data_IF_755549847269
#
_entry.id   IF_755549847269
#
_cell.length_a   1.000
_cell.length_b   1.000
_cell.length_c   1.000
_cell.angle_alpha   90.00
_cell.angle_beta   90.00
_cell.angle_gamma   90.00
#
_symmetry.space_group_name_H-M   'P 1'
#
loop_
_entity.id
_entity.type
_entity.pdbx_description
1 polymer ?
#
# COMPACT_ATOMS: atom_id res chain seq x y z
N UNK A 1 -15.17 12.34 -0.08
CA UNK A 1 -14.48 12.24 0.97
C UNK A 1 -14.58 11.21 1.82
N UNK A 2 -16.08 11.02 2.87
CA UNK A 2 -15.55 10.13 3.42
C UNK A 2 -15.43 8.08 3.05
N UNK A 3 -15.49 8.21 2.00
CA UNK A 3 -15.36 6.56 1.42
C UNK A 3 -13.46 6.73 0.78
N UNK A 4 -12.89 7.88 0.95
CA UNK A 4 -11.54 7.66 0.86
C UNK A 4 -11.36 7.98 2.22
N UNK A 5 -11.52 8.68 3.36
CA UNK A 5 -10.95 8.92 4.36
C UNK A 5 -11.02 7.47 5.05
N UNK A 6 -11.92 6.95 5.38
CA UNK A 6 -12.33 5.22 5.36
C UNK A 6 -11.36 4.87 4.92
N UNK A 7 -10.70 4.63 3.74
CA UNK A 7 -9.80 3.26 3.19
C UNK A 7 -8.46 4.05 3.22
N UNK A 8 -8.43 5.00 3.71
CA UNK A 8 -7.20 5.91 4.08
C UNK A 8 -6.18 5.54 5.82
N UNK A 9 -7.85 5.75 6.39
CA UNK A 9 -7.69 4.88 7.48
C UNK A 9 -7.50 3.82 7.89
N UNK A 10 -8.43 2.91 7.01
CA UNK A 10 -7.69 1.30 7.23
C UNK A 10 -6.33 1.11 6.69
N UNK A 11 -6.17 1.77 5.58
CA UNK A 11 -4.77 1.22 5.22
C UNK A 11 -3.45 2.18 6.22
N UNK A 12 -3.85 3.02 6.77
CA UNK A 12 -3.00 3.34 8.17
C UNK A 12 -2.84 2.50 8.92
N UNK A 13 -4.01 1.63 9.83
CA UNK A 13 -4.19 0.78 10.85
C UNK A 13 -3.42 -0.40 10.12
N UNK A 14 -3.43 -1.19 9.05
CA UNK A 14 -2.66 -2.27 8.06
C UNK A 14 -1.31 -2.06 8.33
N UNK A 15 -0.75 -0.70 8.30
CA UNK A 15 0.28 -0.38 8.25
C UNK A 15 1.15 -0.19 9.83
N UNK A 16 0.66 0.22 10.19
CA UNK A 16 0.56 0.49 11.84
C UNK A 16 1.00 -1.07 12.58
N UNK A 17 -0.19 -2.11 12.46
CA UNK A 17 -0.66 -2.91 12.64
C UNK A 17 0.53 -3.93 12.37
N UNK A 18 1.02 -3.59 11.40
CA UNK A 18 2.26 -4.46 10.73
C UNK A 18 3.51 -3.67 10.98
N UNK A 19 3.59 -2.53 11.09
CA UNK A 19 4.98 -2.18 12.24
C UNK A 19 5.24 -3.28 13.10
N UNK A 20 3.85 -2.74 14.31
CA UNK A 20 4.12 -3.46 15.95
C UNK A 20 4.36 -5.23 15.30
N UNK A 21 3.80 -5.43 14.42
CA UNK A 21 3.71 -7.15 14.46
C UNK A 21 5.38 -7.69 13.86
N UNK A 22 6.19 -7.15 13.43
CA UNK A 22 6.94 -7.33 12.60
C UNK A 22 8.14 -6.57 12.65
N UNK A 23 7.75 -5.62 14.08
CA UNK A 23 8.96 -5.07 14.49
C UNK A 23 10.09 -5.55 14.78
N UNK A 24 11.78 -5.01 14.18
CA UNK A 24 12.97 -6.33 14.29
C UNK A 24 13.47 -5.67 15.77
N UNK A 25 13.16 -3.76 15.70
CA UNK A 25 14.06 -3.17 16.42
C UNK A 25 13.01 -2.00 16.92
N UNK A 26 13.52 -0.80 17.69
CA UNK A 26 12.78 0.45 18.03
C UNK A 26 12.67 1.26 16.56
N UNK A 27 13.87 0.77 15.56
CA UNK A 27 13.63 1.51 14.57
C UNK A 27 13.56 1.10 13.06
N UNK A 28 13.66 -0.54 12.97
CA UNK A 28 12.98 -1.16 11.75
C UNK A 28 12.41 -2.35 11.74
N UNK A 29 11.75 -2.29 10.75
CA UNK A 29 10.45 -3.74 10.32
C UNK A 29 11.54 -4.77 9.48
N UNK A 30 10.36 -5.84 9.36
CA UNK A 30 10.74 -7.00 8.80
C UNK A 30 11.16 -6.57 7.14
N UNK A 31 10.12 -5.57 6.94
CA UNK A 31 9.58 -5.43 5.62
C UNK A 31 11.49 -4.45 5.04
N UNK A 32 11.66 -4.08 6.03
CA UNK A 32 12.96 -3.03 5.73
C UNK A 32 14.27 -4.12 5.30
N UNK A 33 14.06 -5.02 6.11
CA UNK A 33 15.21 -6.47 6.22
C UNK A 33 14.78 -7.07 4.64
N UNK A 34 13.75 -7.14 4.83
CA UNK A 34 12.97 -7.96 3.32
C UNK A 34 13.22 -6.92 1.99
N UNK A 35 13.11 -6.10 1.90
CA UNK A 35 13.34 -4.83 0.74
C UNK A 35 14.96 -4.42 0.79
N UNK A 36 15.74 -4.61 1.90
CA UNK A 36 17.45 -4.46 1.78
C UNK A 36 17.88 -6.18 0.71
N UNK A 37 17.77 -7.17 1.71
CA UNK A 37 18.41 -8.67 1.11
C UNK A 37 17.39 -8.74 -0.58
N UNK A 38 16.61 -8.16 -0.73
CA UNK A 38 15.71 -9.01 -2.13
C UNK A 38 15.74 -7.70 -3.22
N UNK A 39 15.70 -6.29 -2.52
CA UNK A 39 15.21 -4.76 -4.00
C UNK A 39 14.08 -4.79 -3.89
N UNK A 40 14.12 -3.70 -4.54
CA UNK A 40 12.48 -3.38 -5.16
C UNK A 40 11.34 -4.79 -5.85
N UNK A 41 12.61 -5.83 -6.47
CA UNK A 41 11.46 -6.42 -7.07
C UNK A 41 10.49 -7.58 -6.27
N UNK A 42 10.99 -7.59 -4.72
CA UNK A 42 10.44 -8.47 -3.60
C UNK A 42 9.18 -7.76 -3.44
N UNK A 43 9.25 -6.33 -3.44
CA UNK A 43 8.20 -5.52 -2.90
C UNK A 43 7.26 -5.37 -4.15
N UNK A 44 7.57 -5.33 -5.20
CA UNK A 44 6.32 -4.99 -6.07
C UNK A 44 6.27 -6.75 -6.14
N UNK A 45 6.77 -7.37 -6.28
CA UNK A 45 5.85 -9.00 -6.39
C UNK A 45 5.22 -9.19 -5.45
N UNK A 46 5.52 -8.65 -4.05
CA UNK A 46 4.48 -8.91 -3.18
C UNK A 46 3.06 -8.31 -3.33
N UNK A 47 2.96 -7.08 -3.77
CA UNK A 47 1.88 -6.08 -4.38
C UNK A 47 1.22 -6.89 -5.38
N UNK A 48 1.69 -7.30 -6.66
CA UNK A 48 1.23 -8.40 -7.74
C UNK A 48 0.51 -9.44 -7.18
N UNK A 49 1.37 -10.06 -6.05
CA UNK A 49 0.77 -11.15 -5.58
C UNK A 49 -0.60 -11.12 -4.88
N UNK A 50 -0.83 -9.65 -4.71
CA UNK A 50 -2.19 -9.63 -3.34
C UNK A 50 -2.91 -8.95 -4.45
N UNK A 51 -2.60 -9.00 -6.09
CA UNK A 51 -3.50 -8.42 -7.39
C UNK A 51 -4.16 -9.69 -7.56
N UNK A 52 -3.60 -10.90 -7.66
CA UNK A 52 -3.84 -11.83 -8.02
C UNK A 52 -4.68 -13.15 -7.11
N UNK A 53 -4.26 -12.58 -5.89
CA UNK A 53 -5.24 -13.48 -4.56
C UNK A 53 -6.29 -12.47 -4.71
N UNK A 54 -6.43 -11.27 -4.73
CA UNK A 54 -7.68 -10.44 -4.83
C UNK A 54 -8.79 -11.00 -5.82
N UNK A 55 -8.56 -11.12 -7.11
CA UNK A 55 -8.90 -11.40 -8.14
C UNK A 55 -9.36 -13.03 -8.06
N UNK A 56 -8.82 -13.95 -7.28
CA UNK A 56 -9.48 -14.78 -6.62
C UNK A 56 -10.18 -15.23 -5.69
N UNK A 57 -9.70 -14.42 -4.45
CA UNK A 57 -10.65 -14.22 -3.32
C UNK A 57 -11.58 -13.42 -2.96
N UNK A 58 -11.25 -12.22 -3.78
CA UNK A 58 -11.97 -10.78 -3.53
C UNK A 58 -11.92 -10.33 -1.99
N UNK A 59 -11.14 -10.41 -1.23
CA UNK A 59 -11.31 -9.74 0.11
C UNK A 59 -10.59 -8.38 0.25
N UNK A 60 -11.17 -7.91 0.91
CA UNK A 60 -10.88 -6.55 1.23
C UNK A 60 -9.68 -6.43 1.80
N UNK A 61 -8.92 -7.05 2.55
CA UNK A 61 -7.41 -7.05 3.30
C UNK A 61 -6.70 -7.14 2.11
N UNK A 62 -6.76 -7.71 1.13
CA UNK A 62 -5.33 -7.88 -0.54
C UNK A 62 -5.62 -6.75 -0.58
N UNK A 63 -6.50 -5.87 -1.04
CA UNK A 63 -6.53 -4.39 -1.20
C UNK A 63 -6.09 -3.24 -0.41
N UNK A 64 -6.31 -3.61 1.20
CA UNK A 64 -5.72 -2.42 1.89
C UNK A 64 -4.06 -2.92 1.95
N UNK A 65 -3.78 -4.32 1.63
CA UNK A 65 -2.12 -4.87 1.56
C UNK A 65 -1.96 -4.17 0.42
N UNK A 66 -2.20 -3.91 -1.07
CA UNK A 66 -1.48 -3.03 -1.67
C UNK A 66 -1.60 -2.09 -1.57
N UNK A 67 -2.55 -0.86 -1.06
CA UNK A 67 -2.37 0.18 -0.76
C UNK A 67 -1.09 0.18 0.62
N UNK A 68 -0.90 -0.65 1.47
CA UNK A 68 0.21 -0.29 2.37
C UNK A 68 1.41 -0.68 1.58
N UNK A 69 1.47 -1.34 0.54
CA UNK A 69 3.15 -1.83 0.46
C UNK A 69 3.39 -0.51 -1.09
N UNK A 70 2.29 0.00 -1.30
CA UNK A 70 2.39 1.45 -2.40
C UNK A 70 2.70 2.35 -1.36
N UNK A 71 2.43 2.25 -0.30
CA UNK A 71 2.90 3.80 0.81
C UNK A 71 4.43 3.49 1.33
N UNK A 72 4.38 1.64 1.47
CA UNK A 72 5.71 1.79 1.78
C UNK A 72 6.86 2.01 0.34
N UNK A 73 6.69 1.51 -0.95
CA UNK A 73 7.04 1.60 -2.50
C UNK A 73 7.54 3.08 -2.49
N UNK A 74 6.55 4.46 -1.63
CA UNK A 74 6.50 5.61 -1.91
C UNK A 74 7.79 6.28 -0.85
N UNK A 75 7.77 5.62 0.04
CA UNK A 75 8.95 6.16 1.32
C UNK A 75 9.90 5.70 0.33
N UNK A 76 10.48 3.71 0.05
CA UNK A 76 11.53 3.70 -0.55
C UNK A 76 11.96 4.88 -1.32
N UNK A 77 11.06 5.08 -2.42
CA UNK A 77 11.37 6.27 -3.67
C UNK A 77 12.09 6.99 -3.14
N UNK A 78 12.05 7.53 -1.61
CA UNK A 78 12.34 9.14 -1.66
C UNK A 78 11.38 10.40 -1.96
N UNK A 79 9.70 9.70 -2.52
CA UNK A 79 9.11 10.76 -2.95
C UNK A 79 8.81 12.13 -2.06
N UNK A 80 9.07 11.67 -0.31
CA UNK A 80 9.11 12.62 0.56
C UNK A 80 9.83 13.58 0.79
N UNK A 81 10.89 13.07 -0.03
CA UNK A 81 11.95 14.50 0.17
C UNK A 81 12.13 15.12 -1.84
N UNK A 82 11.36 14.62 -2.40
CA UNK A 82 11.59 14.98 -3.85
C UNK A 82 10.46 14.89 -4.95
N UNK A 83 10.17 14.90 -5.49
CA UNK A 83 8.93 14.88 -6.67
C UNK A 83 9.25 13.22 -7.85
N UNK A 84 10.56 13.30 -7.94
CA UNK A 84 11.26 12.74 -8.65
C UNK A 84 11.79 11.41 -7.96
N UNK A 85 11.64 11.43 -6.67
CA UNK A 85 12.39 10.42 -5.75
C UNK A 85 13.81 10.39 -6.29
N UNK A 86 14.54 9.59 -5.10
CA UNK A 86 16.22 9.60 -5.15
C UNK A 86 16.55 8.40 -5.87
N UNK A 87 18.13 8.15 -6.16
CA UNK A 87 18.39 7.10 -7.16
C UNK A 87 18.41 5.77 -6.46
N UNK A 88 18.83 5.79 -5.16
CA UNK A 88 18.78 4.69 -4.46
C UNK A 88 17.45 4.08 -3.46
N UNK A 89 17.74 3.40 -2.95
CA UNK A 89 16.56 2.73 -1.68
C UNK A 89 16.51 3.81 -0.59
N UNK A 90 15.71 4.35 -0.30
CA UNK A 90 15.64 5.04 1.01
C UNK A 90 15.87 4.19 2.30
N UNK A 91 16.72 3.89 3.07
CA UNK A 91 16.66 3.62 4.27
C UNK A 91 15.60 4.32 5.22
N UNK A 92 14.34 3.73 5.90
CA UNK A 92 13.26 4.01 6.44
C UNK A 92 12.93 3.67 8.15
N UNK A 93 12.58 4.68 8.27
CA UNK A 93 12.55 3.88 10.20
C UNK A 93 10.58 4.16 10.26
N UNK A 94 10.59 3.54 11.44
CA UNK A 94 9.19 3.58 12.38
C UNK A 94 8.49 5.21 12.17
N UNK A 95 9.65 5.91 12.52
CA UNK A 95 9.07 7.51 12.50
C UNK A 95 9.47 8.22 11.28
N UNK A 96 9.86 7.82 10.14
CA UNK A 96 9.43 8.73 9.04
C UNK A 96 8.69 8.08 8.46
N UNK A 97 8.16 6.84 8.74
CA UNK A 97 6.64 5.87 8.15
C UNK A 97 5.53 6.67 9.25
N UNK A 98 5.56 7.27 10.34
CA UNK A 98 4.31 7.82 11.01
C UNK A 98 4.25 9.19 10.31
N UNK A 99 5.54 9.64 10.19
CA UNK A 99 5.57 11.48 9.72
C UNK A 99 5.46 11.69 8.53
N UNK A 100 5.04 10.71 7.76
CA UNK A 100 5.09 11.03 6.26
C UNK A 100 4.20 10.52 5.41
N UNK A 101 2.78 9.77 6.58
CA UNK A 101 1.11 9.13 5.93
C UNK A 101 0.84 10.37 4.77
N UNK A 102 0.22 11.11 6.34
CA UNK A 102 -0.53 11.95 5.50
C UNK A 102 0.09 13.07 4.24
N UNK A 103 1.48 13.18 4.37
CA UNK A 103 1.93 14.13 2.97
C UNK A 103 1.79 13.07 2.01
N UNK A 104 1.62 11.78 2.11
CA UNK A 104 1.61 10.82 0.77
C UNK A 104 -0.18 10.64 0.71
N UNK A 105 -1.01 10.79 1.91
CA UNK A 105 -2.51 10.82 1.35
C UNK A 105 -2.82 12.32 0.58
N UNK A 106 -2.54 13.39 0.93
CA UNK A 106 -2.18 14.35 0.15
C UNK A 106 -1.80 14.51 -1.50
N UNK A 107 -0.80 13.72 -1.57
CA UNK A 107 -0.02 13.76 -2.66
C UNK A 107 -0.95 12.60 -3.90
N UNK A 108 -1.43 11.62 -2.93
CA UNK A 108 -2.63 10.61 -4.12
C UNK A 108 -3.86 11.39 -4.23
N UNK A 109 -4.53 12.17 -3.31
CA UNK A 109 -5.73 12.71 -3.26
C UNK A 109 -5.58 14.28 -4.44
N UNK A 110 -4.37 14.59 -3.90
CA UNK A 110 -4.70 15.69 -5.75
C UNK A 110 -4.14 15.18 -6.88
N UNK A 111 -3.87 13.96 -7.53
CA UNK A 111 -3.59 13.10 -8.40
C UNK A 111 -4.91 12.44 -8.65
N UNK A 112 -5.96 12.23 -7.56
CA UNK A 112 -7.34 12.13 -8.09
C UNK A 112 -7.88 12.72 -8.48
N UNK A 113 -8.17 13.97 -7.71
CA UNK A 113 -9.15 15.04 -8.04
C UNK A 113 -8.91 15.37 -9.55
N UNK A 114 -7.55 15.45 -10.02
CA UNK A 114 -6.84 16.01 -11.24
C UNK A 114 -7.51 14.57 -12.32
N UNK A 115 -7.32 13.38 -12.02
CA UNK A 115 -7.58 12.44 -12.95
C UNK A 115 -8.59 11.45 -12.98
N UNK A 116 -9.70 12.26 -11.99
CA UNK A 116 -10.63 11.54 -11.62
C UNK A 116 -11.49 10.72 -12.88
N UNK A 117 -11.70 11.60 -13.81
CA UNK A 117 -12.84 10.60 -14.94
C UNK A 117 -12.09 9.81 -15.75
N UNK A 118 -10.99 9.52 -15.99
CA UNK A 118 -10.38 8.53 -16.42
C UNK A 118 -10.31 7.49 -15.20
N UNK A 119 -9.61 7.75 -14.14
CA UNK A 119 -9.58 6.58 -13.64
C UNK A 119 -10.75 5.87 -13.43
N UNK A 120 -12.00 6.25 -12.91
CA UNK A 120 -13.20 5.65 -13.37
C UNK A 120 -13.60 4.87 -14.39
N UNK A 121 -13.52 5.99 -15.62
CA UNK A 121 -13.41 4.64 -16.78
C UNK A 121 -12.79 3.61 -17.21
N UNK A 122 -11.85 3.37 -16.22
CA UNK A 122 -10.95 2.09 -16.32
C UNK A 122 -11.66 1.04 -16.19
N UNK A 123 -12.36 0.36 -17.17
CA UNK A 123 -13.20 -0.84 -16.63
C UNK A 123 -12.45 -2.02 -15.59
N UNK A 124 -11.09 -2.42 -16.61
CA UNK A 124 -10.45 -3.42 -15.38
C UNK A 124 -8.72 -2.92 -14.69
N UNK A 125 -9.64 -2.56 -13.47
CA UNK A 125 -8.57 -1.82 -12.79
C UNK A 125 -7.29 -2.69 -12.15
N UNK A 126 -7.66 -4.17 -11.77
CA UNK A 126 -6.80 -5.01 -11.32
C UNK A 126 -5.84 -5.51 -12.31
N UNK A 127 -6.37 -5.36 -13.20
CA UNK A 127 -5.74 -6.00 -14.75
C UNK A 127 -4.44 -5.00 -15.01
N UNK A 128 -4.66 -3.34 -15.36
CA UNK A 128 -3.51 -2.28 -15.37
C UNK A 128 -3.41 -1.80 -14.38
N UNK A 129 -3.18 -2.30 -12.69
CA UNK A 129 -2.17 -2.39 -11.96
C UNK A 129 -0.97 -3.35 -12.23
N UNK A 130 -1.92 -4.69 -12.37
CA UNK A 130 -0.78 -5.74 -12.55
C UNK A 130 0.31 -5.53 -14.00
N UNK A 131 -0.13 -4.86 -14.99
CA UNK A 131 0.55 -4.44 -16.73
C UNK A 131 1.64 -3.55 -15.53
N UNK A 132 1.26 -2.07 -15.15
CA UNK A 132 2.04 -1.65 -14.06
C UNK A 132 3.20 -2.11 -13.58
N UNK A 133 2.67 -2.92 -12.45
CA UNK A 133 3.90 -3.81 -11.72
C UNK A 133 4.99 -4.36 -12.61
N UNK A 134 4.42 -4.96 -13.83
CA UNK A 134 5.13 -5.91 -14.55
C UNK A 134 6.48 -4.78 -15.01
N UNK A 135 5.33 -3.87 -15.55
CA UNK A 135 6.48 -2.86 -16.31
C UNK A 135 7.55 -2.27 -15.20
N UNK A 136 7.36 -2.22 -13.54
CA UNK A 136 8.10 -1.51 -12.66
C UNK A 136 9.14 -2.86 -12.16
N UNK A 137 8.83 -3.83 -12.44
CA UNK A 137 9.54 -4.96 -12.28
C UNK A 137 11.09 -5.41 -13.53
N UNK A 138 10.50 -5.14 -14.60
CA UNK A 138 11.94 -4.64 -15.53
C UNK A 138 12.10 -3.65 -15.77
N UNK A 139 11.79 -2.28 -15.10
CA UNK A 139 12.26 -1.13 -15.15
C UNK A 139 13.58 -0.88 -14.27
N UNK A 140 14.54 0.52 -14.19
CA UNK A 140 15.08 0.84 -13.35
C UNK A 140 14.39 1.43 -12.40
N UNK A 141 14.84 1.56 -10.82
CA UNK A 141 14.12 1.95 -9.73
C UNK A 141 13.88 3.90 -9.72
N UNK A 142 14.94 4.18 -10.59
CA UNK A 142 14.23 5.55 -11.32
C UNK A 142 12.86 5.60 -11.76
N UNK A 143 12.77 4.64 -12.70
CA UNK A 143 11.57 4.46 -13.64
C UNK A 143 10.36 4.96 -12.69
N UNK A 144 10.47 4.48 -11.60
CA UNK A 144 8.98 4.14 -10.64
C UNK A 144 8.80 5.82 -10.21
N UNK A 145 7.71 5.92 -10.86
CA UNK A 145 7.33 7.73 -11.00
C UNK A 145 6.29 7.78 -10.11
N UNK A 146 6.53 8.60 -9.24
CA UNK A 146 5.03 9.48 -8.54
C UNK A 146 3.82 9.45 -8.57
N UNK A 147 3.89 9.84 -10.29
CA UNK A 147 2.63 9.44 -10.83
C UNK A 147 1.65 7.87 -11.24
N UNK A 148 2.51 7.32 -11.70
CA UNK A 148 2.27 6.13 -11.98
C UNK A 148 2.14 4.81 -10.43
N UNK A 149 2.52 5.80 -9.38
CA UNK A 149 2.36 5.24 -7.67
C UNK A 149 0.74 5.95 -7.85
N UNK A 150 0.72 6.70 -7.68
CA UNK A 150 -0.36 7.76 -7.08
C UNK A 150 -1.59 6.92 -8.21
N UNK A 151 -1.41 6.28 -9.53
CA UNK A 151 -2.09 6.22 -10.56
C UNK A 151 -2.82 4.61 -9.68
N UNK A 152 -1.23 3.69 -9.26
CA UNK A 152 -1.85 2.11 -8.79
C UNK A 152 -3.21 2.57 -7.49
N UNK A 153 -2.32 3.62 -6.56
CA UNK A 153 -3.02 3.43 -5.55
C UNK A 153 -4.49 3.92 -5.54
N UNK A 154 -4.80 5.16 -6.53
CA UNK A 154 -6.32 5.37 -6.76
C UNK A 154 -7.38 4.41 -7.60
N UNK A 155 -6.69 3.51 -8.04
CA UNK A 155 -7.16 2.36 -9.01
C UNK A 155 -7.97 1.29 -7.64
N UNK A 156 -7.04 0.71 -6.48
CA UNK A 156 -7.10 0.27 -5.57
C UNK A 156 -8.10 0.94 -4.49
N UNK A 157 -8.13 2.62 -4.61
CA UNK A 157 -9.01 3.41 -3.96
C UNK A 157 -10.63 2.85 -4.50
N UNK A 158 -10.52 2.87 -6.03
CA UNK A 158 -11.79 2.92 -6.72
C UNK A 158 -12.35 1.30 -6.82
N UNK A 159 -11.54 0.23 -6.87
CA UNK A 159 -12.12 -1.13 -6.34
C UNK A 159 -12.47 -1.44 -5.26
N UNK A 160 -11.69 -0.90 -4.58
CA UNK A 160 -12.26 -1.18 -2.76
C UNK A 160 -13.60 -0.16 -2.72
N UNK A 161 -13.59 0.79 -3.20
CA UNK A 161 -14.73 1.56 -2.94
C UNK A 161 -16.39 0.65 -3.33
N UNK A 162 -15.91 0.22 -4.69
CA UNK A 162 -17.20 -0.59 -5.72
C UNK A 162 -17.55 -1.98 -4.77
N UNK A 163 -16.71 -2.21 -3.85
CA UNK A 163 -16.67 -3.67 -3.69
C UNK A 163 -16.97 -3.53 -1.56
N UNK A 164 -16.70 -2.47 -1.26
CA UNK A 164 -16.34 -2.92 -0.04
C UNK A 164 -16.84 -1.36 1.24
N UNK A 165 -17.12 0.09 0.07
CA UNK A 165 -17.72 1.17 1.02
C UNK A 165 -18.56 1.42 1.51
N UNK A 166 -19.91 0.57 1.47
CA UNK A 166 -20.71 0.03 1.92
C UNK A 166 -20.62 -0.87 3.27
N UNK A 167 -19.77 -1.74 3.57
CA UNK A 167 -20.16 -2.43 4.39
C UNK A 167 -20.04 -2.33 5.91
N UNK A 168 -20.73 -2.99 6.90
CA UNK A 168 -20.32 -2.19 7.85
C UNK A 168 -19.54 -2.21 9.01
N UNK A 169 -18.96 -3.56 8.35
CA UNK A 169 -17.74 -3.75 9.21
C UNK A 169 -16.69 -4.50 8.30
N UNK A 170 -15.73 -3.43 8.43
CA UNK A 170 -14.62 -3.76 7.82
C UNK A 170 -13.34 -4.91 8.42
N UNK A 171 -12.97 -5.71 7.30
CA UNK A 171 -11.91 -6.42 8.41
C UNK A 171 -10.92 -5.96 9.13
N UNK A 172 -10.73 -5.85 10.35
CA UNK A 172 -10.38 -5.60 11.17
C UNK A 172 -8.88 -6.69 11.42
N UNK A 173 -7.93 -6.26 10.90
CA UNK A 173 -6.89 -7.35 11.20
C UNK A 173 -6.49 -7.58 13.02
N UNK A 174 -7.86 -7.74 13.37
CA UNK A 174 -7.42 -8.28 15.57
C UNK A 174 -7.42 -10.18 15.05
N UNK A 175 -6.28 -10.24 15.20
CA UNK A 175 -5.65 -11.65 15.50
C UNK A 175 -6.25 -11.74 16.89
N UNK A 176 -7.67 -13.10 17.36
CA UNK A 176 -8.10 -13.08 18.65
C UNK A 176 -7.12 -13.27 19.49
N UNK A 177 -6.88 -11.72 20.18
CA UNK A 177 -6.44 -12.08 21.49
C UNK A 177 -7.21 -12.58 22.90
N UNK A 178 -8.17 -12.94 22.30
CA UNK A 178 -9.18 -13.77 23.37
C UNK A 178 -9.31 -15.00 22.85
N UNK A 179 -8.39 -15.74 21.46
CA UNK A 179 -8.27 -17.06 21.47
C UNK A 179 -7.24 -17.85 22.46
N UNK A 180 -5.82 -16.70 22.92
CA UNK A 180 -4.92 -17.31 23.57
C UNK A 180 -5.25 -17.40 25.43
N UNK A 181 -5.87 -16.61 25.62
CA UNK A 181 -6.76 -16.88 26.93
C UNK A 181 -7.58 -18.23 27.74
N UNK A 182 -7.93 -18.30 26.79
CA UNK A 182 -8.78 -19.84 26.79
C UNK A 182 -7.84 -20.87 27.15
N UNK A 183 -6.65 -20.84 26.36
CA UNK A 183 -6.12 -22.34 26.56
C UNK A 183 -5.13 -22.00 27.56
N UNK A 184 -4.92 -21.64 28.88
CA UNK A 184 -4.59 -21.57 29.72
C UNK A 184 -6.09 -21.76 30.89
N UNK A 185 -5.49 -22.93 31.05
CA UNK A 185 -6.57 -23.81 32.35
C UNK A 185 -6.27 -25.08 32.05
#
# INVERSE_FOLDING_TARGET
MKAFDTFTELVNDQFSYGGKKYGLSTNRESTDELFDAHGKNWLIGTIDKYTYRFKNLQRERDLLKIGTYQYILWLKRGFFLQDRGVNDAIDTNIKVKTEQFDKFIKVIWDYFEQYKSELVAVENKMGLISTILQKWSLSKWSDVLQTHLSQVYCLVFLEWHSHYSKVVEHDKDTYNEEKHESNKT
#
